data_IF_510112089538
#
_entry.id   IF_510112089538
#
_cell.length_a   1.000
_cell.length_b   1.000
_cell.length_c   1.000
_cell.angle_alpha   90.00
_cell.angle_beta   90.00
_cell.angle_gamma   90.00
#
_symmetry.space_group_name_H-M   'P 1'
#
loop_
_entity.id
_entity.type
_entity.pdbx_description
1 polymer ?
#
# COMPACT_ATOMS: atom_id res chain seq x y z
N UNK A 1 -2.71 71.48 0.04
CA UNK A 1 -1.75 70.38 -0.70
C UNK A 1 -1.71 69.08 -0.16
N UNK A 2 -1.96 68.94 1.49
CA UNK A 2 -1.18 67.25 1.69
C UNK A 2 -2.65 66.36 1.70
N UNK A 3 -3.93 66.84 1.76
CA UNK A 3 -5.04 66.23 1.48
C UNK A 3 -5.17 65.22 -0.06
N UNK A 4 -4.67 65.79 -0.72
CA UNK A 4 -5.12 65.31 -2.03
C UNK A 4 -3.72 64.11 -1.93
N UNK A 5 -2.23 64.22 -1.66
CA UNK A 5 -1.75 63.33 -1.55
C UNK A 5 -2.07 62.32 -1.07
N UNK A 6 -2.67 62.23 0.05
CA UNK A 6 -2.90 61.04 1.18
C UNK A 6 -3.91 60.03 0.19
N UNK A 7 -4.60 60.71 -0.23
CA UNK A 7 -5.86 59.83 -1.05
C UNK A 7 -5.35 59.22 -2.56
N UNK A 8 -4.21 59.64 -3.21
CA UNK A 8 -3.62 59.28 -4.06
C UNK A 8 -2.67 57.91 -3.88
N UNK A 9 -2.33 57.69 -2.76
CA UNK A 9 -1.26 57.05 -1.73
C UNK A 9 -2.16 55.64 -1.34
N UNK A 10 -3.21 56.33 -0.52
CA UNK A 10 -4.51 55.24 -0.10
C UNK A 10 -5.29 54.37 -1.56
N UNK A 11 -5.40 54.95 -2.71
CA UNK A 11 -6.01 54.55 -3.59
C UNK A 11 -4.92 53.48 -4.54
N UNK A 12 -3.69 53.78 -4.51
CA UNK A 12 -2.53 52.98 -5.07
C UNK A 12 -2.16 51.86 -4.19
N UNK A 13 -2.24 51.69 -3.21
CA UNK A 13 -2.00 50.82 -2.04
C UNK A 13 -3.72 49.70 -2.09
N UNK A 14 -4.15 50.26 -2.39
CA UNK A 14 -5.58 49.22 -2.64
C UNK A 14 -5.52 48.45 -4.00
N UNK A 15 -5.54 49.36 -5.08
CA UNK A 15 -4.52 48.98 -6.34
C UNK A 15 -3.98 47.84 -6.25
N UNK A 16 -3.05 47.83 -5.01
CA UNK A 16 -1.57 46.89 -5.34
C UNK A 16 -1.87 45.46 -4.58
N UNK A 17 -2.98 45.79 -3.97
CA UNK A 17 -3.27 44.57 -2.73
C UNK A 17 -4.36 44.13 -3.33
N UNK A 18 -5.54 44.52 -4.21
CA UNK A 18 -6.28 43.79 -4.92
C UNK A 18 -5.66 42.93 -6.35
N UNK A 19 -4.63 43.45 -6.61
CA UNK A 19 -4.01 42.62 -7.54
C UNK A 19 -2.97 41.36 -7.24
N UNK A 20 -2.89 40.87 -6.03
CA UNK A 20 -1.73 39.95 -5.11
C UNK A 20 -3.12 38.94 -5.12
N UNK A 21 -4.42 39.16 -5.02
CA UNK A 21 -5.24 37.96 -4.27
C UNK A 21 -5.39 37.39 -5.30
N UNK A 22 -5.82 37.95 -7.01
CA UNK A 22 -6.52 37.38 -8.15
C UNK A 22 -5.64 35.60 -8.06
N UNK A 23 -4.23 35.21 -7.98
CA UNK A 23 -3.00 34.67 -8.18
C UNK A 23 -3.21 33.42 -7.20
N UNK A 24 -4.22 33.70 -6.35
CA UNK A 24 -4.15 32.24 -5.22
C UNK A 24 -5.23 31.71 -5.63
N UNK A 25 -6.06 32.00 -6.78
CA UNK A 25 -7.41 30.58 -7.55
C UNK A 25 -6.71 29.56 -7.94
N UNK A 26 -7.11 28.48 -6.70
CA UNK A 26 -6.59 27.33 -6.54
C UNK A 26 -6.51 26.33 -8.21
N UNK A 27 -5.59 26.24 -8.59
CA UNK A 27 -5.51 25.01 -9.80
C UNK A 27 -6.38 24.01 -9.59
N UNK A 28 -7.26 23.75 -10.02
CA UNK A 28 -8.43 22.97 -10.28
C UNK A 28 -7.62 22.19 -11.46
N UNK A 29 -7.13 20.60 -10.65
CA UNK A 29 -6.33 20.31 -11.56
C UNK A 29 -7.66 20.20 -12.87
N UNK A 30 -7.00 20.14 -14.07
CA UNK A 30 -7.86 19.74 -15.18
C UNK A 30 -7.62 18.28 -15.22
N UNK A 31 -8.77 17.45 -14.85
CA UNK A 31 -8.99 16.47 -15.21
C UNK A 31 -9.05 16.05 -16.56
N UNK A 32 -8.63 15.06 -17.66
CA UNK A 32 -8.98 14.62 -19.12
C UNK A 32 -8.74 13.12 -18.96
N UNK A 33 -9.03 12.37 -19.87
CA UNK A 33 -9.43 10.81 -20.08
C UNK A 33 -8.94 10.72 -21.22
N UNK A 34 -8.22 9.83 -21.75
CA UNK A 34 -7.71 9.27 -22.75
C UNK A 34 -7.87 7.68 -22.77
N UNK A 35 -8.04 6.57 -24.45
CA UNK A 35 -7.62 5.30 -24.00
C UNK A 35 -6.51 4.78 -25.23
N UNK A 36 -5.94 4.15 -24.59
CA UNK A 36 -4.52 4.08 -25.30
C UNK A 36 -4.11 2.29 -24.65
N UNK A 37 -4.12 1.44 -26.20
CA UNK A 37 -3.98 -0.63 -26.10
C UNK A 37 -5.18 -0.91 -24.99
N UNK A 38 -6.28 -0.42 -25.56
CA UNK A 38 -7.54 -1.27 -24.71
C UNK A 38 -7.87 -0.78 -23.52
N UNK A 39 -6.89 -0.12 -22.88
CA UNK A 39 -7.03 0.84 -21.83
C UNK A 39 -7.52 1.75 -21.82
N UNK A 40 -8.57 2.98 -20.64
CA UNK A 40 -8.64 4.25 -20.59
C UNK A 40 -8.32 4.42 -19.46
N UNK A 41 -7.90 5.29 -19.22
CA UNK A 41 -7.46 6.16 -18.02
C UNK A 41 -7.13 8.01 -17.81
N UNK A 42 -7.07 8.20 -16.90
CA UNK A 42 -7.32 9.67 -16.53
C UNK A 42 -5.87 10.39 -16.30
N UNK A 43 -5.62 11.69 -16.63
CA UNK A 43 -4.70 12.48 -16.36
C UNK A 43 -4.90 13.43 -15.99
N UNK A 44 -3.90 14.47 -15.56
CA UNK A 44 -4.10 15.77 -15.19
C UNK A 44 -3.17 16.82 -16.38
N UNK A 45 -3.57 17.51 -17.21
CA UNK A 45 -3.00 18.67 -18.21
C UNK A 45 -2.27 19.36 -17.64
N UNK A 46 -0.91 19.54 -18.28
CA UNK A 46 0.40 19.98 -17.61
C UNK A 46 1.39 19.39 -16.31
N UNK A 47 1.06 18.48 -16.42
CA UNK A 47 1.36 17.54 -15.24
C UNK A 47 3.25 17.03 -15.64
N UNK A 48 3.59 18.01 -14.97
CA UNK A 48 5.37 17.06 -15.11
C UNK A 48 5.83 15.53 -14.89
N UNK A 49 4.59 15.32 -14.22
CA UNK A 49 4.69 13.08 -14.52
C UNK A 49 4.86 12.76 -15.02
N UNK A 50 3.84 13.15 -15.84
CA UNK A 50 2.98 12.56 -16.65
C UNK A 50 2.17 11.69 -16.53
N UNK A 51 1.82 11.09 -14.97
CA UNK A 51 1.08 10.35 -14.41
C UNK A 51 -0.14 10.20 -15.39
N UNK A 52 -0.20 8.87 -15.53
CA UNK A 52 -1.85 8.25 -15.81
C UNK A 52 -2.57 7.15 -14.57
N UNK A 53 -3.90 7.35 -14.28
CA UNK A 53 -4.60 6.66 -13.33
C UNK A 53 -5.43 5.52 -14.36
N UNK A 54 -5.77 4.56 -13.88
CA UNK A 54 -6.07 3.39 -14.64
C UNK A 54 -7.17 2.69 -12.87
N UNK A 55 -8.51 2.47 -13.98
CA UNK A 55 -9.09 1.66 -12.80
C UNK A 55 -9.60 0.22 -13.53
N UNK A 56 -8.94 -0.75 -12.95
CA UNK A 56 -8.91 -2.44 -13.38
C UNK A 56 -10.21 -2.63 -13.22
N UNK A 57 -10.68 -3.92 -13.58
CA UNK A 57 -12.08 -4.21 -13.21
C UNK A 57 -12.27 -4.72 -12.18
N UNK A 58 -11.29 -5.26 -11.11
CA UNK A 58 -11.48 -5.34 -9.69
C UNK A 58 -11.21 -4.16 -8.95
N UNK A 59 -11.36 -3.36 -9.61
CA UNK A 59 -11.60 -2.04 -8.34
C UNK A 59 -9.82 -1.25 -8.03
N UNK A 60 -8.60 -2.13 -8.56
CA UNK A 60 -7.82 -1.85 -8.32
C UNK A 60 -7.40 -0.30 -8.94
N UNK A 61 -7.15 0.74 -8.22
CA UNK A 61 -6.40 1.88 -8.84
C UNK A 61 -5.03 1.75 -9.27
N UNK A 62 -4.62 1.53 -10.28
CA UNK A 62 -3.22 1.70 -10.72
C UNK A 62 -2.83 3.29 -11.19
N UNK A 63 -1.61 3.90 -10.87
CA UNK A 63 -0.92 4.96 -11.18
C UNK A 63 0.51 4.82 -11.93
N UNK A 64 0.87 4.84 -13.06
CA UNK A 64 1.89 5.18 -13.85
C UNK A 64 2.49 6.20 -13.95
N UNK A 65 3.71 7.20 -13.49
CA UNK A 65 4.35 7.89 -13.46
C UNK A 65 6.42 7.17 -14.41
N UNK A 66 5.28 7.70 -15.84
CA UNK A 66 6.82 7.16 -16.21
C UNK A 66 7.63 8.38 -16.31
N UNK A 67 9.30 7.93 -15.90
CA UNK A 67 10.30 8.59 -16.06
C UNK A 67 11.64 8.15 -16.78
N UNK A 68 12.33 8.58 -17.45
CA UNK A 68 13.34 8.67 -18.59
C UNK A 68 14.78 8.43 -17.76
N UNK A 69 14.49 8.78 -16.28
CA UNK A 69 16.04 9.21 -16.20
C UNK A 69 16.89 7.84 -15.71
N UNK A 70 16.71 6.80 -15.20
CA UNK A 70 16.94 5.60 -14.66
C UNK A 70 16.20 4.30 -15.55
N UNK A 71 16.80 3.44 -15.53
CA UNK A 71 16.22 2.12 -16.19
C UNK A 71 15.47 1.11 -15.13
N UNK A 72 15.15 1.61 -14.28
CA UNK A 72 14.09 1.32 -12.85
C UNK A 72 13.11 1.38 -12.48
N UNK A 73 12.15 0.39 -12.23
CA UNK A 73 11.33 0.31 -11.58
C UNK A 73 10.79 0.86 -10.23
N UNK A 74 9.93 1.38 -9.86
CA UNK A 74 9.73 1.26 -8.18
C UNK A 74 8.68 1.31 -8.06
N UNK A 75 7.71 0.40 -7.89
CA UNK A 75 6.00 -0.21 -7.27
C UNK A 75 5.65 -0.13 -5.57
N UNK A 76 4.56 1.05 -5.75
CA UNK A 76 4.23 0.56 -4.29
C UNK A 76 2.62 0.17 -4.34
N UNK A 77 2.76 -0.70 -2.98
CA UNK A 77 1.09 -1.10 -3.31
C UNK A 77 0.49 -0.62 -1.82
N UNK A 78 -0.20 0.43 -2.05
CA UNK A 78 -1.00 0.84 -0.46
C UNK A 78 -2.02 0.01 -0.53
N UNK A 79 -2.32 -0.71 0.87
CA UNK A 79 -3.53 -0.96 1.24
C UNK A 79 -4.01 0.12 2.27
N UNK A 80 -5.62 -0.15 2.23
CA UNK A 80 -6.55 0.95 2.95
C UNK A 80 -6.58 0.55 4.07
N UNK A 81 -5.86 0.02 4.66
CA UNK A 81 -5.84 -0.61 6.13
C UNK A 81 -4.50 -0.85 7.10
N UNK A 82 -4.28 -0.75 8.28
CA UNK A 82 -3.05 -0.53 8.75
C UNK A 82 -3.31 -0.99 10.80
N UNK A 83 -2.53 -0.64 11.17
CA UNK A 83 -2.65 -1.14 12.79
C UNK A 83 -4.09 -0.07 13.56
N UNK A 84 -4.37 0.79 12.86
CA UNK A 84 -6.03 1.34 13.47
C UNK A 84 -7.21 1.04 13.04
N UNK A 85 -6.81 -0.27 12.49
CA UNK A 85 -8.43 -1.36 12.15
C UNK A 85 -7.87 -2.67 12.58
N UNK A 86 -6.65 -2.79 13.73
CA UNK A 86 -6.65 -4.08 14.05
C UNK A 86 -7.62 -4.35 15.12
N UNK A 87 -8.34 -5.49 15.21
CA UNK A 87 -9.24 -5.84 16.53
C UNK A 87 -8.63 -5.65 18.02
N UNK A 88 -8.55 -5.07 18.40
CA UNK A 88 -9.13 -4.72 20.34
C UNK A 88 -8.39 -5.99 21.11
N UNK A 89 -8.67 -6.86 20.59
CA UNK A 89 -7.72 -8.03 20.95
C UNK A 89 -6.85 -8.50 20.77
N UNK A 90 -6.24 -8.14 19.38
CA UNK A 90 -4.97 -8.47 18.90
C UNK A 90 -4.36 -7.13 18.12
N UNK A 91 -4.28 -6.37 18.97
CA UNK A 91 -3.05 -5.51 18.43
C UNK A 91 -1.80 -5.57 17.92
N UNK A 92 -1.57 -5.28 17.00
CA UNK A 92 -0.06 -5.49 16.04
C UNK A 92 -0.34 -6.37 14.59
N UNK A 93 -1.50 -7.02 14.71
CA UNK A 93 -1.95 -7.87 13.84
C UNK A 93 -1.69 -7.10 12.21
N UNK A 94 -1.83 -5.95 12.31
CA UNK A 94 -1.71 -5.58 11.06
C UNK A 94 -0.20 -4.93 9.89
N UNK A 95 0.86 -5.30 10.92
CA UNK A 95 1.96 -5.09 11.06
C UNK A 95 2.57 -6.57 10.84
N UNK A 96 2.34 -7.42 11.53
CA UNK A 96 2.65 -8.75 11.89
C UNK A 96 2.47 -9.51 10.74
N UNK A 97 0.73 -9.19 10.09
CA UNK A 97 0.52 -9.47 8.12
C UNK A 97 1.87 -8.82 7.70
N UNK A 98 2.15 -7.45 7.40
CA UNK A 98 2.90 -6.91 6.78
C UNK A 98 4.67 -8.18 6.33
N UNK A 99 4.81 -8.77 8.10
CA UNK A 99 5.52 -9.46 8.02
C UNK A 99 5.92 -10.17 7.28
N UNK A 100 4.37 -11.20 7.12
CA UNK A 100 3.90 -12.42 6.56
C UNK A 100 3.90 -12.73 5.02
N UNK A 101 3.72 -11.24 4.55
CA UNK A 101 3.81 -11.21 3.34
C UNK A 101 4.89 -11.35 2.50
N UNK A 102 6.21 -11.40 2.77
CA UNK A 102 7.41 -11.25 2.59
C UNK A 102 7.53 -13.05 3.09
N UNK A 103 6.96 -13.90 3.51
CA UNK A 103 7.61 -15.19 3.49
C UNK A 103 6.89 -16.30 3.24
N UNK A 104 6.59 -15.71 1.50
CA UNK A 104 6.17 -16.27 0.07
C UNK A 104 4.64 -16.43 -0.10
N UNK A 105 4.62 -17.11 -1.07
CA UNK A 105 2.99 -17.36 -1.61
C UNK A 105 2.99 -18.78 -2.36
N UNK A 106 2.01 -19.11 -2.61
CA UNK A 106 1.69 -20.43 -3.47
C UNK A 106 2.71 -20.40 -4.48
N UNK A 107 3.44 -19.32 -4.84
CA UNK A 107 3.63 -19.71 -5.99
C UNK A 107 5.23 -19.11 -6.20
N UNK A 108 5.97 -18.44 -4.99
CA UNK A 108 7.34 -18.21 -4.20
C UNK A 108 7.66 -18.65 -3.36
N UNK A 109 8.46 -19.20 -2.85
CA UNK A 109 9.17 -19.36 -1.59
C UNK A 109 9.15 -20.62 -0.81
N UNK A 110 8.79 -21.40 -1.67
CA UNK A 110 8.30 -22.75 -1.74
C UNK A 110 8.88 -23.63 -2.64
N UNK A 111 9.78 -24.96 -2.56
CA UNK A 111 10.33 -25.79 -3.11
C UNK A 111 9.88 -26.61 -3.77
N UNK A 112 8.48 -27.22 -2.89
CA UNK A 112 7.32 -27.69 -3.72
C UNK A 112 6.01 -27.91 -3.36
N UNK A 113 5.06 -26.42 -3.71
CA UNK A 113 4.08 -25.95 -2.89
C UNK A 113 3.24 -27.32 -2.51
N UNK A 114 2.48 -28.41 -3.32
CA UNK A 114 1.95 -29.81 -3.49
C UNK A 114 2.43 -30.20 -1.67
N UNK A 115 3.64 -30.55 -0.98
CA UNK A 115 3.91 -31.20 -0.22
C UNK A 115 4.12 -30.04 1.11
N UNK A 116 4.17 -28.55 0.55
CA UNK A 116 3.87 -27.43 1.77
C UNK A 116 2.97 -27.68 2.24
N UNK A 117 1.77 -26.87 1.29
CA UNK A 117 0.47 -26.49 1.83
C UNK A 117 0.18 -27.59 2.74
N UNK A 118 -0.16 -29.29 2.38
CA UNK A 118 -0.80 -29.95 3.70
C UNK A 118 -0.96 -29.66 4.88
N UNK A 119 0.82 -29.57 4.80
CA UNK A 119 1.93 -29.05 6.47
C UNK A 119 1.34 -27.99 7.00
N UNK A 120 1.40 -26.87 6.31
CA UNK A 120 0.73 -25.69 6.53
C UNK A 120 -0.92 -25.23 7.17
N UNK A 121 -1.50 -26.12 6.23
CA UNK A 121 -2.99 -26.74 6.69
C UNK A 121 -3.41 -27.27 8.34
N UNK A 122 -2.28 -28.24 8.25
CA UNK A 122 -2.30 -28.95 9.53
C UNK A 122 -1.86 -27.98 10.36
N UNK A 123 -0.92 -26.85 10.24
CA UNK A 123 -0.51 -25.57 11.19
C UNK A 123 -1.69 -24.68 11.83
N UNK A 124 -2.14 -24.48 10.82
CA UNK A 124 -3.28 -23.72 10.92
C UNK A 124 -4.60 -24.45 11.96
N UNK A 125 -4.74 -25.69 11.45
CA UNK A 125 -6.09 -26.41 12.47
C UNK A 125 -5.43 -26.70 13.67
N UNK A 126 -4.18 -26.86 14.06
CA UNK A 126 -3.25 -26.71 15.15
C UNK A 126 -3.25 -25.52 16.23
N UNK A 127 -3.18 -24.45 15.51
CA UNK A 127 -3.39 -23.07 16.14
C UNK A 127 -4.69 -22.98 16.33
N UNK A 128 -5.80 -23.49 15.84
CA UNK A 128 -7.01 -22.86 15.93
C UNK A 128 -8.05 -23.81 17.14
N UNK A 129 -6.83 -25.21 16.99
CA UNK A 129 -7.45 -26.07 18.67
C UNK A 129 -6.53 -25.69 19.29
N UNK A 130 -5.18 -25.07 19.35
CA UNK A 130 -4.84 -24.67 20.80
C UNK A 130 -5.52 -23.52 21.15
N UNK A 131 -5.95 -22.22 20.17
CA UNK A 131 -6.92 -21.18 20.52
C UNK A 131 -8.02 -21.47 21.51
N UNK A 132 -8.84 -22.57 20.83
CA UNK A 132 -9.70 -23.14 21.86
C UNK A 132 -9.50 -24.10 22.68
N UNK A 133 -8.49 -24.23 23.35
CA UNK A 133 -8.23 -24.87 24.58
C UNK A 133 -7.66 -23.86 25.54
N UNK A 134 -8.28 -24.55 26.44
CA UNK A 134 -8.03 -23.77 27.93
C UNK A 134 -6.92 -24.46 29.18
N UNK A 135 -6.77 -26.05 29.25
CA UNK A 135 -6.14 -26.35 29.62
C UNK A 135 -4.49 -26.44 29.23
N UNK A 136 -4.00 -26.02 30.49
CA UNK A 136 -2.14 -25.64 30.35
C UNK A 136 -1.65 -27.27 29.39
N UNK A 137 -1.67 -28.52 30.03
CA UNK A 137 -0.92 -29.79 29.58
C UNK A 137 -1.78 -29.89 28.10
N UNK A 138 -2.87 -29.73 27.91
CA UNK A 138 -3.27 -30.03 26.36
C UNK A 138 -2.51 -28.79 25.53
N UNK A 139 -2.48 -27.54 25.86
CA UNK A 139 -2.06 -26.46 25.06
C UNK A 139 -0.21 -26.67 25.16
N UNK A 140 0.32 -27.01 25.68
CA UNK A 140 1.71 -27.68 25.91
C UNK A 140 1.70 -28.84 24.86
N UNK A 141 0.88 -29.72 24.95
CA UNK A 141 1.16 -30.85 24.21
C UNK A 141 0.59 -30.58 22.72
N UNK A 142 -0.14 -29.75 22.14
CA UNK A 142 -0.63 -29.45 20.94
C UNK A 142 0.50 -28.32 20.36
N UNK A 143 1.08 -27.20 21.67
CA UNK A 143 2.41 -26.50 20.83
C UNK A 143 3.57 -27.15 20.19
N UNK A 144 3.68 -28.79 21.34
CA UNK A 144 4.84 -29.63 20.75
C UNK A 144 4.83 -30.09 18.98
N UNK A 145 3.32 -30.22 18.98
CA UNK A 145 2.90 -30.61 17.41
C UNK A 145 3.12 -30.21 16.72
N UNK A 146 2.39 -28.38 16.79
CA UNK A 146 2.72 -27.67 15.98
C UNK A 146 4.44 -26.63 15.52
N UNK A 147 5.26 -27.03 16.73
CA UNK A 147 6.81 -27.00 16.38
C UNK A 147 7.33 -28.30 15.38
N UNK A 148 7.20 -29.31 15.37
CA UNK A 148 7.23 -30.49 15.08
C UNK A 148 7.04 -30.33 13.81
N UNK A 149 5.28 -30.06 13.46
CA UNK A 149 4.98 -30.00 11.83
C UNK A 149 5.22 -28.56 11.25
N UNK A 150 5.44 -27.55 11.51
CA UNK A 150 6.63 -26.24 11.66
C UNK A 150 8.01 -27.25 10.98
N UNK A 151 8.78 -27.30 11.82
CA UNK A 151 9.98 -28.25 11.60
C UNK A 151 10.25 -28.58 9.95
N UNK A 152 9.05 -29.49 9.66
CA UNK A 152 8.76 -30.20 8.76
C UNK A 152 8.13 -29.55 7.27
N UNK A 153 7.56 -28.71 7.78
CA UNK A 153 7.16 -27.20 6.94
C UNK A 153 8.06 -26.81 6.12
N UNK A 154 9.47 -26.36 7.05
CA UNK A 154 10.56 -25.45 6.87
C UNK A 154 10.98 -26.24 5.94
N UNK A 155 11.13 -27.68 6.04
CA UNK A 155 12.15 -28.06 4.63
C UNK A 155 11.91 -28.01 2.99
N UNK A 156 10.58 -27.19 3.41
CA UNK A 156 10.16 -27.06 1.48
C UNK A 156 10.27 -25.71 1.65
N UNK A 157 10.01 -25.01 2.63
CA UNK A 157 10.60 -23.40 2.55
C UNK A 157 11.58 -22.58 1.73
N UNK A 158 11.95 -22.14 0.71
CA UNK A 158 12.93 -21.01 0.72
C UNK A 158 12.89 -19.42 1.10
N UNK A 159 14.34 -19.92 1.94
CA UNK A 159 13.99 -18.55 2.51
C UNK A 159 14.84 -17.20 1.57
N UNK A 160 14.08 -16.22 1.37
CA UNK A 160 14.23 -14.91 0.73
C UNK A 160 14.73 -15.16 -0.47
N UNK A 161 14.03 -15.70 -1.06
CA UNK A 161 13.87 -16.34 -2.85
C UNK A 161 13.31 -15.15 -3.46
N UNK A 162 12.61 -13.70 -3.14
CA UNK A 162 12.83 -12.71 -4.07
C UNK A 162 13.55 -11.96 -3.93
N UNK A 163 14.82 -12.25 -2.89
CA UNK A 163 15.80 -10.94 -3.18
C UNK A 163 17.16 -11.67 -4.32
N UNK A 164 16.38 -12.69 -4.66
CA UNK A 164 17.56 -13.83 -5.76
C UNK A 164 16.67 -13.60 -6.92
N UNK A 165 15.57 -12.61 -7.72
CA UNK A 165 15.12 -12.68 -8.42
C UNK A 165 15.68 -11.31 -9.60
#
# INVERSE_FOLDING_TARGET
MIKNLFRITAVTFALTTAGCALFAQNAKFDWKEASEGGYTYKYVTNDPTHSRFYKLKNGLTVILSPTKKEPRIQTYIATKAGSKTDPKDHTGLAHYLEHMLFKGTDKFGSKDWAKEKPLLDQIDALYEKYNGTTDETERKAIYKEIDKVSGEAAKYAIANEYDKL
#
